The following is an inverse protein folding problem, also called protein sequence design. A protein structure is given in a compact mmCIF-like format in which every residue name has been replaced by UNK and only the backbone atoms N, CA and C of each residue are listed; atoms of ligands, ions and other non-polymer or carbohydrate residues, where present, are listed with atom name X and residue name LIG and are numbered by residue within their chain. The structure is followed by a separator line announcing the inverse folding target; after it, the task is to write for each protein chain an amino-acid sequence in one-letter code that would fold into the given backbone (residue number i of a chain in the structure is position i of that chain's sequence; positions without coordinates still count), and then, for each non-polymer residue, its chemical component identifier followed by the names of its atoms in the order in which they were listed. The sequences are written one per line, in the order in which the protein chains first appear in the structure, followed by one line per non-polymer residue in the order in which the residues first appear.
data_IF_645914500263
#
_entry.id   IF_645914500263
#
_cell.length_a   1.000
_cell.length_b   1.000
_cell.length_c   1.000
_cell.angle_alpha   90.00
_cell.angle_beta   90.00
_cell.angle_gamma   90.00
#
_symmetry.space_group_name_H-M   'P 1'
#
loop_
_entity.id
_entity.type
_entity.pdbx_description
1 polymer ?
#
# COMPACT_ATOMS: atom_id res chain seq x y z
N UNK A 1 9.62 -17.57 -13.27
CA UNK A 1 8.31 -17.11 -13.74
C UNK A 1 6.76 -17.18 -12.89
N UNK A 2 7.37 -16.91 -11.38
CA UNK A 2 6.66 -17.22 -10.47
C UNK A 2 5.37 -16.12 -10.67
N UNK A 3 5.82 -14.82 -10.68
CA UNK A 3 5.23 -13.72 -10.36
C UNK A 3 4.30 -13.38 -11.85
N UNK A 4 4.81 -14.09 -13.27
CA UNK A 4 3.46 -14.08 -14.27
C UNK A 4 2.46 -14.97 -13.99
N UNK A 5 2.81 -16.43 -13.10
CA UNK A 5 1.86 -17.44 -12.78
C UNK A 5 0.52 -16.40 -11.35
N UNK A 6 1.22 -15.96 -10.76
CA UNK A 6 0.43 -15.32 -9.66
C UNK A 6 -0.33 -13.84 -10.03
N UNK A 7 0.12 -13.69 -11.49
CA UNK A 7 -0.35 -12.64 -11.67
C UNK A 7 -1.90 -12.55 -12.75
N UNK A 8 -1.29 -13.87 -13.19
CA UNK A 8 -2.44 -15.17 -14.26
C UNK A 8 -3.10 -15.26 -13.08
N UNK A 9 -3.28 -15.74 -12.02
CA UNK A 9 -3.98 -15.80 -11.05
C UNK A 9 -4.76 -15.28 -10.80
N UNK A 10 -4.36 -13.57 -10.21
CA UNK A 10 -5.02 -12.62 -9.96
C UNK A 10 -5.82 -11.63 -11.23
N UNK A 11 -5.42 -12.06 -11.95
CA UNK A 11 -6.78 -11.32 -13.25
C UNK A 11 -7.48 -12.26 -13.45
N UNK A 12 -7.16 -13.86 -13.38
CA UNK A 12 -8.35 -14.84 -13.22
C UNK A 12 -9.34 -14.29 -11.91
N UNK A 13 -9.07 -14.35 -10.93
CA UNK A 13 -10.15 -14.17 -10.04
C UNK A 13 -10.43 -12.58 -10.07
N UNK A 14 -9.99 -11.31 -10.57
CA UNK A 14 -10.53 -10.33 -9.67
C UNK A 14 -10.90 -10.06 -11.46
N UNK A 15 -10.81 -10.42 -12.45
CA UNK A 15 -10.85 -9.91 -13.82
C UNK A 15 -9.55 -9.00 -14.26
N UNK A 16 -9.45 -8.67 -15.83
CA UNK A 16 -8.78 -8.10 -16.38
C UNK A 16 -9.25 -7.05 -16.66
N UNK A 17 -10.49 -6.87 -16.48
CA UNK A 17 -10.75 -5.11 -16.49
C UNK A 17 -11.07 -4.66 -14.71
N UNK A 18 -10.99 -5.18 -13.92
CA UNK A 18 -10.90 -4.65 -12.71
C UNK A 18 -10.01 -4.27 -12.32
N UNK A 19 -8.63 -5.13 -12.25
CA UNK A 19 -7.11 -4.09 -11.83
C UNK A 19 -7.10 -2.98 -12.45
N UNK A 20 -7.15 -2.74 -13.81
CA UNK A 20 -7.17 -0.99 -14.51
C UNK A 20 -8.00 -0.08 -13.93
N UNK A 21 -9.05 -0.84 -13.20
CA UNK A 21 -10.08 0.35 -13.12
C UNK A 21 -9.91 0.97 -11.40
N UNK A 22 -9.39 -0.35 -10.43
CA UNK A 22 -8.96 0.32 -9.56
C UNK A 22 -7.73 0.90 -9.36
N UNK A 23 -6.50 0.45 -10.25
CA UNK A 23 -5.37 1.47 -10.28
C UNK A 23 -6.10 3.09 -10.88
N UNK A 24 -7.23 2.73 -11.28
CA UNK A 24 -7.44 4.56 -12.14
C UNK A 24 -8.16 5.21 -10.98
N UNK A 25 -9.39 4.42 -10.77
CA UNK A 25 -9.99 5.50 -9.17
C UNK A 25 -8.78 5.79 -8.11
N UNK A 26 -8.12 4.78 -7.79
CA UNK A 26 -7.36 4.95 -6.80
C UNK A 26 -6.11 5.86 -7.26
N UNK A 27 -5.71 6.19 -7.90
CA UNK A 27 -4.49 7.07 -8.79
C UNK A 27 -5.12 8.34 -8.86
N UNK A 28 -6.96 8.49 -9.59
CA UNK A 28 -7.33 9.68 -9.51
C UNK A 28 -7.47 9.90 -8.02
N UNK A 29 -7.84 9.26 -7.04
CA UNK A 29 -8.08 10.08 -5.57
C UNK A 29 -6.52 10.17 -4.90
N UNK A 30 -5.63 9.45 -5.17
CA UNK A 30 -4.37 9.71 -4.53
C UNK A 30 -3.83 10.87 -5.22
N UNK A 31 -3.85 11.55 -6.91
CA UNK A 31 -3.74 12.75 -7.35
C UNK A 31 -4.07 13.97 -7.03
N UNK A 32 -5.72 13.49 -6.70
CA UNK A 32 -5.98 14.93 -5.78
C UNK A 32 -5.75 15.08 -4.74
N UNK A 33 -5.36 14.12 -3.94
CA UNK A 33 -5.12 14.61 -2.61
C UNK A 33 -3.76 14.71 -2.19
N UNK A 34 -3.04 14.29 -3.00
CA UNK A 34 -1.35 15.11 -3.21
C UNK A 34 -1.36 16.59 -3.46
N UNK A 35 -2.47 16.89 -4.55
CA UNK A 35 -2.85 18.17 -4.74
C UNK A 35 -3.24 18.91 -3.97
N UNK A 36 -4.51 18.51 -3.16
CA UNK A 36 -4.65 19.28 -1.72
C UNK A 36 -3.82 19.36 -0.86
N UNK A 37 -3.25 18.29 -0.68
CA UNK A 37 -1.55 18.33 0.35
C UNK A 37 -0.51 20.01 -0.09
N UNK A 38 -0.55 19.49 -1.59
CA UNK A 38 0.86 20.79 -1.42
C UNK A 38 -0.01 22.16 -1.18
N UNK A 39 -1.36 22.36 -1.99
CA UNK A 39 -2.14 23.59 -1.76
C UNK A 39 -1.84 23.75 0.03
N UNK A 40 -2.28 23.17 0.73
CA UNK A 40 -1.85 23.34 2.10
C UNK A 40 -0.96 23.55 2.56
N UNK A 41 -0.07 22.96 2.29
CA UNK A 41 0.96 23.42 2.63
C UNK A 41 1.93 24.63 2.25
N UNK A 42 1.46 24.95 0.97
CA UNK A 42 1.78 26.61 0.64
C UNK A 42 0.90 27.27 1.13
N UNK A 43 -0.27 27.13 1.38
CA UNK A 43 -1.36 27.95 2.53
C UNK A 43 -0.21 28.34 3.46
N UNK A 44 -0.05 27.07 4.48
CA UNK A 44 0.90 27.09 5.74
C UNK A 44 1.99 28.40 5.77
N UNK A 45 2.94 27.57 4.21
CA UNK A 45 3.86 28.01 4.06
C UNK A 45 3.66 30.00 4.06
N UNK A 46 3.30 30.32 3.05
CA UNK A 46 2.38 31.22 2.92
C UNK A 46 1.98 32.19 3.67
N UNK A 47 1.33 31.64 5.16
CA UNK A 47 0.84 32.17 6.73
C UNK A 47 2.33 32.57 7.05
N UNK A 48 3.07 31.75 7.67
CA UNK A 48 4.43 31.68 7.94
C UNK A 48 5.08 32.69 7.68
N UNK A 49 5.61 33.16 6.10
CA UNK A 49 6.56 33.56 5.48
C UNK A 49 5.97 35.18 5.87
N UNK A 50 4.75 35.49 6.07
CA UNK A 50 3.92 36.73 6.64
C UNK A 50 4.08 37.05 7.80
N UNK A 51 4.98 35.95 8.85
CA UNK A 51 4.81 36.06 10.19
C UNK A 51 6.35 35.85 10.67
N UNK A 52 7.19 36.08 10.40
CA UNK A 52 8.80 36.04 10.78
C UNK A 52 9.04 34.41 10.86
N UNK A 53 10.45 34.63 9.53
CA UNK A 53 12.04 33.97 9.92
C UNK A 53 11.93 33.25 11.22
N UNK A 54 11.94 32.12 10.45
CA UNK A 54 13.29 31.10 11.09
C UNK A 54 12.35 29.34 11.19
N UNK A 55 13.68 28.72 10.60
CA UNK A 55 14.28 27.56 10.52
C UNK A 55 13.26 26.13 10.92
N UNK A 56 13.24 25.28 10.21
CA UNK A 56 13.61 24.03 10.24
C UNK A 56 13.53 22.47 9.53
N UNK A 57 13.54 22.22 8.52
CA UNK A 57 13.77 21.01 7.84
C UNK A 57 13.94 19.98 8.98
N UNK A 58 12.94 19.41 9.35
CA UNK A 58 12.85 18.06 10.22
C UNK A 58 12.50 17.01 9.21
N UNK A 59 13.68 16.60 8.44
CA UNK A 59 13.85 14.84 8.22
C UNK A 59 12.86 14.17 8.67
N UNK A 60 12.13 13.57 7.75
CA UNK A 60 10.86 12.15 8.21
C UNK A 60 11.95 11.09 6.77
N UNK A 61 12.62 10.85 7.41
CA UNK A 61 12.66 8.80 7.34
C UNK A 61 11.69 8.28 7.92
N UNK A 62 10.37 7.38 7.87
CA UNK A 62 9.80 6.92 8.04
C UNK A 62 10.67 5.29 8.00
N UNK A 63 10.81 5.27 9.27
CA UNK A 63 11.72 3.87 10.49
C UNK A 63 10.80 2.72 9.34
N UNK A 64 11.34 1.73 8.78
CA UNK A 64 10.66 0.20 8.78
C UNK A 64 9.99 -0.51 10.16
N UNK A 65 9.41 -0.74 10.57
CA UNK A 65 9.08 -1.19 11.35
C UNK A 65 7.53 -2.22 10.97
N UNK A 66 8.23 -3.38 10.82
CA UNK A 66 6.68 -4.29 10.45
C UNK A 66 7.75 -5.68 11.34
N UNK A 67 7.53 -6.04 12.86
CA UNK A 67 7.77 -7.54 13.41
C UNK A 67 6.22 -7.59 13.42
N UNK A 68 5.22 -8.70 12.94
CA UNK A 68 4.42 -9.65 13.08
C UNK A 68 4.79 -10.82 13.05
N UNK A 69 5.16 -11.56 13.74
CA UNK A 69 5.00 -12.85 14.00
C UNK A 69 3.52 -13.46 13.66
N UNK A 70 3.36 -14.55 12.90
CA UNK A 70 2.02 -15.16 13.29
C UNK A 70 2.67 -16.86 12.94
N UNK A 71 3.17 -17.56 14.18
CA UNK A 71 3.04 -18.88 13.96
C UNK A 71 1.36 -19.05 13.54
N UNK A 72 1.29 -20.13 12.82
CA UNK A 72 0.09 -21.44 12.62
C UNK A 72 0.72 -22.92 12.79
N UNK A 73 0.52 -23.35 14.12
CA UNK A 73 0.42 -25.05 13.77
C UNK A 73 -1.33 -25.07 12.44
N UNK A 74 -1.09 -26.65 11.97
CA UNK A 74 -1.67 -27.11 11.56
C UNK A 74 -1.15 -28.28 11.87
N UNK A 75 -0.88 -29.08 12.65
CA UNK A 75 -1.58 -30.67 12.73
C UNK A 75 -3.00 -30.75 11.97
N UNK A 76 -3.14 -31.47 10.66
CA UNK A 76 -4.55 -32.51 10.78
C UNK A 76 -3.76 -33.82 10.62
N UNK A 77 -4.37 -35.13 10.98
CA UNK A 77 -3.66 -36.73 10.69
C UNK A 77 -4.35 -36.76 9.14
N UNK A 78 -3.90 -38.38 9.25
CA UNK A 78 -4.79 -39.36 8.68
C UNK A 78 -5.21 -38.95 7.06
N UNK A 79 -4.54 -40.20 6.39
CA UNK A 79 -5.33 -40.81 5.81
C UNK A 79 -4.66 -42.36 5.68
N UNK A 80 -5.01 -43.22 6.80
CA UNK A 80 -4.79 -44.64 6.59
C UNK A 80 -5.64 -45.57 5.91
N UNK A 81 -5.34 -46.21 5.09
CA UNK A 81 -5.96 -47.90 4.12
C UNK A 81 -5.85 -47.62 3.13
N UNK A 82 -5.56 -48.33 2.43
CA UNK A 82 -5.68 -49.65 2.27
C UNK A 82 -4.45 -50.47 1.63
N UNK A 83 -4.05 -51.59 2.06
CA UNK A 83 -4.20 -52.95 1.70
C UNK A 83 -3.71 -53.35 0.27
N UNK A 84 -3.28 -54.39 0.59
CA UNK A 84 -2.69 -55.38 -0.41
C UNK A 84 -0.90 -55.53 -0.23
#
# INVERSE_FOLDING_TARGET
MELAVILLIAVLLFGANKIPKLARSTGEAMGEFKKGREEVEQELQEMQSSGSSTATEVESEPTTTTETETETETETETQTESES
#
